data_IF_547227455510
#
_entry.id   IF_547227455510
#
_cell.length_a   1.000
_cell.length_b   1.000
_cell.length_c   1.000
_cell.angle_alpha   90.00
_cell.angle_beta   90.00
_cell.angle_gamma   90.00
#
_symmetry.space_group_name_H-M   'P 1'
#
loop_
_entity.id
_entity.type
_entity.pdbx_description
1 polymer ?
#
# COMPACT_ATOMS: atom_id res chain seq x y z
N UNK A 1 17.35 -10.03 -3.48
CA UNK A 1 17.46 -11.26 -3.54
C UNK A 1 18.12 -12.03 -1.70
N UNK A 2 17.54 -12.35 -1.02
CA UNK A 2 18.03 -12.04 0.53
C UNK A 2 19.65 -12.37 0.89
N UNK A 3 20.53 -13.33 -0.26
CA UNK A 3 21.56 -13.71 -0.16
C UNK A 3 22.78 -12.55 -0.90
N UNK A 4 22.34 -11.86 -2.01
CA UNK A 4 22.92 -10.78 -2.75
C UNK A 4 22.89 -9.64 -1.18
N UNK A 5 22.05 -9.41 -0.38
CA UNK A 5 21.67 -8.27 0.43
C UNK A 5 22.64 -8.75 1.90
N UNK A 6 22.40 -9.79 2.35
CA UNK A 6 23.90 -10.48 3.24
C UNK A 6 24.60 -10.61 2.53
N UNK A 7 25.68 -10.55 1.55
CA UNK A 7 26.92 -10.00 1.17
C UNK A 7 26.98 -8.64 0.74
N UNK A 8 26.26 -8.04 0.59
CA UNK A 8 26.38 -6.58 0.38
C UNK A 8 26.64 -6.24 2.28
N UNK A 9 26.10 -6.25 3.03
CA UNK A 9 26.16 -6.24 4.29
C UNK A 9 27.27 -6.67 5.11
N UNK A 10 27.62 -7.86 4.33
CA UNK A 10 28.96 -8.27 4.97
C UNK A 10 30.38 -7.56 4.56
N UNK A 11 30.16 -7.48 3.05
CA UNK A 11 31.31 -6.69 2.57
C UNK A 11 31.14 -4.60 3.19
N UNK A 12 30.09 -4.32 3.24
CA UNK A 12 30.32 -3.10 4.30
C UNK A 12 31.33 -3.45 5.63
N UNK A 13 30.86 -4.27 5.67
CA UNK A 13 31.66 -4.51 6.87
C UNK A 13 32.86 -5.11 6.79
N UNK A 14 33.76 -4.93 5.79
CA UNK A 14 35.02 -5.46 5.50
C UNK A 14 34.86 -6.90 6.07
N UNK A 15 34.09 -7.72 6.54
CA UNK A 15 33.91 -9.06 6.84
C UNK A 15 34.30 -10.29 5.25
N UNK A 16 35.03 -11.24 5.70
CA UNK A 16 35.39 -12.75 5.17
C UNK A 16 33.93 -13.71 5.41
N UNK A 17 32.96 -14.17 4.54
CA UNK A 17 32.55 -15.49 4.55
C UNK A 17 32.63 -16.03 5.85
N UNK A 18 34.07 -16.25 6.08
CA UNK A 18 34.56 -17.21 7.25
C UNK A 18 34.25 -16.47 8.71
N UNK A 19 34.66 -15.02 8.64
CA UNK A 19 34.68 -14.09 9.65
C UNK A 19 33.09 -14.12 10.19
N UNK A 20 32.20 -13.50 9.26
CA UNK A 20 30.82 -13.49 9.28
C UNK A 20 30.19 -14.63 9.97
N UNK A 21 30.61 -16.09 9.55
CA UNK A 21 29.90 -17.70 9.47
C UNK A 21 30.30 -17.82 11.25
N UNK A 22 31.52 -17.68 11.64
CA UNK A 22 32.59 -17.11 12.52
C UNK A 22 31.40 -16.73 13.86
N UNK A 23 31.24 -15.71 13.47
CA UNK A 23 30.40 -14.61 14.50
C UNK A 23 29.41 -15.13 14.84
N UNK A 24 28.28 -15.69 13.39
CA UNK A 24 27.14 -16.08 13.46
C UNK A 24 26.87 -17.51 14.43
N UNK A 25 27.99 -18.28 14.61
CA UNK A 25 28.06 -19.51 14.74
C UNK A 25 27.82 -20.68 13.80
N UNK A 26 28.02 -20.03 12.46
CA UNK A 26 27.50 -21.44 11.18
C UNK A 26 29.09 -21.50 10.63
N UNK A 27 28.66 -22.46 9.78
CA UNK A 27 30.02 -23.14 9.42
C UNK A 27 29.95 -22.52 7.94
N UNK A 28 31.24 -22.11 7.48
CA UNK A 28 31.40 -21.17 6.16
C UNK A 28 30.57 -21.04 4.76
N UNK A 29 30.22 -22.96 4.55
CA UNK A 29 29.77 -23.00 3.42
C UNK A 29 28.05 -23.32 4.18
N UNK A 30 27.31 -22.87 4.64
CA UNK A 30 25.96 -22.70 5.32
C UNK A 30 26.10 -21.03 4.78
N UNK A 31 26.94 -20.22 5.63
CA UNK A 31 26.72 -18.62 4.80
C UNK A 31 26.92 -18.84 3.43
N UNK A 32 27.94 -19.26 2.53
CA UNK A 32 28.17 -19.71 1.12
C UNK A 32 26.84 -20.04 0.52
N UNK A 33 25.98 -20.82 0.64
CA UNK A 33 24.60 -21.51 0.37
C UNK A 33 23.74 -20.12 0.23
N UNK A 34 23.69 -19.39 1.38
CA UNK A 34 22.76 -18.25 1.63
C UNK A 34 23.25 -17.45 0.52
N UNK A 35 24.21 -16.79 0.82
CA UNK A 35 24.81 -15.78 -0.56
C UNK A 35 24.32 -15.83 -1.71
N UNK A 36 24.86 -17.27 -2.56
CA UNK A 36 24.42 -17.87 -3.14
C UNK A 36 23.22 -18.11 -3.56
N UNK A 37 22.03 -17.95 -2.76
CA UNK A 37 21.04 -18.52 -2.89
C UNK A 37 20.48 -19.97 -2.91
N UNK A 38 21.30 -20.55 -3.02
CA UNK A 38 21.70 -22.37 -2.85
C UNK A 38 20.56 -22.80 -1.69
N UNK A 39 20.32 -22.02 -0.73
CA UNK A 39 19.51 -22.25 0.16
C UNK A 39 18.97 -20.77 1.43
N UNK A 40 17.86 -21.19 1.41
CA UNK A 40 17.59 -20.03 2.32
C UNK A 40 17.77 -20.13 4.19
N UNK A 41 17.90 -19.04 4.99
CA UNK A 41 17.99 -19.58 6.57
C UNK A 41 16.39 -19.66 6.86
N UNK A 42 16.47 -20.41 7.33
CA UNK A 42 15.70 -20.35 8.75
C UNK A 42 14.79 -19.43 9.31
N UNK A 43 14.34 -19.26 10.10
CA UNK A 43 13.39 -18.07 11.00
C UNK A 43 14.33 -17.80 11.79
N UNK A 44 15.41 -18.82 12.46
CA UNK A 44 15.79 -17.95 13.88
C UNK A 44 17.28 -17.68 13.17
N UNK A 45 17.78 -18.43 12.42
CA UNK A 45 19.09 -17.95 11.24
C UNK A 45 18.58 -16.36 10.54
N UNK A 46 17.48 -16.38 10.13
CA UNK A 46 16.97 -15.15 9.92
C UNK A 46 17.18 -14.11 10.77
N UNK A 47 16.32 -14.06 12.09
CA UNK A 47 16.86 -13.04 12.92
C UNK A 47 18.16 -13.03 13.26
N UNK A 48 19.17 -14.40 13.38
CA UNK A 48 20.42 -13.67 14.08
C UNK A 48 21.05 -12.89 13.20
N UNK A 49 20.92 -13.09 12.25
CA UNK A 49 21.52 -12.26 10.62
C UNK A 49 21.56 -10.65 10.65
N UNK A 50 19.80 -11.04 10.82
CA UNK A 50 19.25 -9.37 11.46
C UNK A 50 19.97 -8.20 12.27
N UNK A 51 19.90 -9.10 13.79
CA UNK A 51 20.15 -8.77 14.76
C UNK A 51 21.72 -8.69 14.50
N UNK A 52 22.63 -9.32 14.32
CA UNK A 52 24.01 -9.00 13.71
C UNK A 52 24.35 -7.52 13.10
N UNK A 53 23.73 -7.65 12.04
CA UNK A 53 23.34 -6.37 10.99
C UNK A 53 22.73 -4.62 11.90
N UNK A 54 22.24 -4.93 12.96
CA UNK A 54 21.54 -3.84 13.54
C UNK A 54 20.60 -3.04 12.67
N UNK A 55 20.00 -4.33 12.00
CA UNK A 55 18.73 -4.22 10.85
C UNK A 55 17.35 -5.01 10.58
N UNK A 56 16.42 -4.67 10.44
CA UNK A 56 15.10 -5.15 10.32
C UNK A 56 14.96 -6.56 9.61
N UNK A 57 14.53 -7.83 9.72
CA UNK A 57 14.40 -9.05 8.91
C UNK A 57 13.28 -8.33 7.53
N UNK A 58 12.73 -7.57 7.39
CA UNK A 58 11.91 -6.76 6.65
C UNK A 58 12.92 -6.07 5.71
N UNK A 59 14.11 -5.33 6.23
CA UNK A 59 15.27 -4.95 5.04
C UNK A 59 16.15 -6.26 4.49
N UNK A 60 16.76 -7.35 5.20
CA UNK A 60 16.97 -8.31 4.50
C UNK A 60 16.15 -9.15 3.74
N UNK A 61 14.78 -9.05 3.54
CA UNK A 61 13.67 -9.61 2.67
C UNK A 61 13.36 -8.54 1.60
N UNK A 62 13.96 -7.36 1.24
CA UNK A 62 13.44 -6.55 0.71
C UNK A 62 12.35 -5.59 0.64
N UNK A 63 11.99 -5.48 2.24
CA UNK A 63 10.22 -5.54 2.21
C UNK A 63 10.19 -4.25 2.86
N UNK A 64 11.31 -3.30 2.39
CA UNK A 64 11.18 -2.14 3.27
C UNK A 64 10.65 -0.62 2.21
N UNK A 65 10.53 -1.10 1.21
CA UNK A 65 9.55 -0.35 0.46
C UNK A 65 8.21 -0.70 1.03
N UNK A 66 7.62 0.47 1.70
CA UNK A 66 5.96 -0.11 1.75
C UNK A 66 5.72 0.11 0.67
N UNK A 67 5.34 -1.48 0.38
CA UNK A 67 4.36 -2.26 -0.80
C UNK A 67 2.91 -1.43 -0.44
N UNK A 68 2.78 -0.38 -1.24
CA UNK A 68 1.20 -0.04 -1.17
C UNK A 68 0.61 -0.77 -0.90
N UNK A 69 -0.53 -0.81 0.56
CA UNK A 69 -1.15 -2.25 0.95
C UNK A 69 -1.94 -2.06 -0.48
N UNK A 70 -2.19 -3.85 -0.50
CA UNK A 70 -2.72 -4.23 -2.39
C UNK A 70 -3.20 -2.90 -2.81
N UNK A 71 -2.76 -2.13 -3.31
CA UNK A 71 -4.20 -1.51 -4.00
C UNK A 71 -5.07 -2.17 -4.88
N UNK A 72 -6.23 -2.20 -4.50
CA UNK A 72 -7.28 -2.51 -4.61
C UNK A 72 -7.72 -1.61 -5.24
N UNK A 73 -7.40 -1.94 -6.76
CA UNK A 73 -7.80 -0.97 -7.58
C UNK A 73 -9.31 0.38 -7.56
N UNK A 74 -8.87 1.31 -6.82
CA UNK A 74 -9.75 2.69 -6.64
C UNK A 74 -8.46 3.50 -6.09
N UNK A 75 -7.86 4.44 -7.25
CA UNK A 75 -7.10 5.40 -7.00
C UNK A 75 -7.59 6.53 -5.56
N UNK A 76 -6.36 6.33 -4.95
CA UNK A 76 -6.20 7.25 -3.77
C UNK A 76 -6.56 8.69 -4.30
N UNK A 77 -8.03 8.69 -3.28
CA UNK A 77 -8.12 10.50 -3.95
C UNK A 77 -7.28 11.35 -2.83
N UNK A 78 -6.98 12.45 -3.36
CA UNK A 78 -6.23 13.07 -2.07
C UNK A 78 -7.14 13.99 -1.86
N UNK A 79 -6.59 15.35 -0.82
CA UNK A 79 -6.77 15.64 0.23
C UNK A 79 -7.80 16.68 -0.93
N UNK A 80 -7.47 17.80 -1.58
CA UNK A 80 -8.00 17.81 -2.20
C UNK A 80 -9.52 18.11 -3.18
N UNK A 81 -9.28 16.50 -3.82
CA UNK A 81 -10.47 15.94 -4.72
C UNK A 81 -11.51 15.40 -3.69
N UNK A 82 -11.05 15.23 -2.34
CA UNK A 82 -11.92 14.92 -1.25
C UNK A 82 -12.97 16.28 -1.07
N UNK A 83 -12.12 17.40 -0.64
CA UNK A 83 -12.89 18.37 -0.49
C UNK A 83 -13.83 19.07 -1.44
N UNK A 84 -12.93 18.65 -2.95
CA UNK A 84 -14.06 18.95 -4.14
C UNK A 84 -15.00 18.41 -4.22
N UNK A 85 -15.42 16.93 -3.88
CA UNK A 85 -15.88 16.08 -3.40
C UNK A 85 -17.55 16.51 -2.66
N UNK A 86 -16.93 17.05 -1.02
CA UNK A 86 -17.84 17.00 -0.41
C UNK A 86 -18.48 18.83 -0.76
N UNK A 87 -17.94 19.86 -1.37
CA UNK A 87 -18.53 20.81 -2.40
C UNK A 87 -19.36 20.34 -3.07
N UNK A 88 -19.01 19.68 -3.78
CA UNK A 88 -20.13 19.18 -5.25
C UNK A 88 -21.08 18.60 -4.53
N UNK A 89 -20.85 17.76 -3.40
CA UNK A 89 -21.79 16.78 -3.15
C UNK A 89 -23.34 17.78 -2.45
N UNK A 90 -22.47 18.71 -1.46
CA UNK A 90 -23.36 19.76 -0.69
C UNK A 90 -24.25 20.60 -1.84
N UNK A 91 -23.62 20.82 -3.04
CA UNK A 91 -24.75 21.94 -4.17
C UNK A 91 -25.16 20.71 -4.98
N UNK A 92 -24.87 20.00 -5.09
CA UNK A 92 -25.78 18.87 -5.95
C UNK A 92 -27.56 18.33 -4.79
N UNK A 93 -26.85 18.16 -3.66
CA UNK A 93 -28.02 18.45 -2.79
C UNK A 93 -29.29 19.90 -2.51
N UNK A 94 -28.60 20.56 -2.19
CA UNK A 94 -29.27 21.61 -2.08
C UNK A 94 -29.62 21.89 -3.73
N UNK A 95 -29.36 21.48 -5.20
CA UNK A 95 -29.94 21.94 -6.17
C UNK A 95 -31.31 20.59 -6.30
N UNK A 96 -31.00 19.57 -5.32
CA UNK A 96 -32.07 18.44 -5.10
C UNK A 96 -33.44 19.13 -4.40
N UNK A 97 -32.85 19.97 -3.58
CA UNK A 97 -34.10 20.59 -2.06
C UNK A 97 -34.64 21.19 -2.67
N UNK A 98 -34.11 22.31 -3.86
CA UNK A 98 -34.70 23.79 -4.33
C UNK A 98 -36.11 23.02 -5.61
N UNK A 99 -35.79 21.74 -5.90
CA UNK A 99 -36.85 21.80 -6.96
C UNK A 99 -37.92 21.11 -6.11
N UNK A 100 -39.09 21.78 -5.82
CA UNK A 100 -40.35 21.06 -5.35
C UNK A 100 -40.86 19.94 -4.94
N UNK A 101 -40.47 18.71 -6.47
CA UNK A 101 -40.51 17.48 -6.62
C UNK A 101 -39.69 16.25 -6.62
N UNK A 102 -38.74 16.37 -6.06
CA UNK A 102 -37.23 16.02 -6.66
C UNK A 102 -37.06 15.17 -5.02
N UNK A 103 -37.52 15.35 -4.07
CA UNK A 103 -37.49 14.42 -2.84
C UNK A 103 -39.00 13.83 -2.62
N UNK A 104 -39.91 13.20 -3.43
CA UNK A 104 -40.70 12.65 -2.87
C UNK A 104 -40.73 11.05 -2.93
N UNK A 105 -41.05 9.96 -1.89
CA UNK A 105 -40.91 8.94 -2.24
C UNK A 105 -42.53 8.59 -2.07
N UNK A 106 -43.24 7.30 -2.85
CA UNK A 106 -44.39 7.03 -2.85
C UNK A 106 -45.83 8.19 -2.53
N UNK A 107 -45.12 9.22 -3.07
CA UNK A 107 -46.13 10.22 -2.90
C UNK A 107 -46.09 11.21 -1.85
N UNK A 108 -45.28 10.98 -0.77
CA UNK A 108 -44.95 11.78 0.55
C UNK A 108 -43.08 12.59 0.84
N UNK A 109 -42.84 13.01 1.43
CA UNK A 109 -41.59 13.65 1.20
C UNK A 109 -40.85 12.47 1.85
N UNK A 110 -39.88 12.47 1.32
CA UNK A 110 -38.87 11.47 1.90
C UNK A 110 -38.19 11.83 3.01
N UNK A 111 -38.01 11.02 4.28
CA UNK A 111 -37.88 11.34 5.61
C UNK A 111 -35.82 11.49 5.94
N UNK A 112 -36.06 11.59 6.72
CA UNK A 112 -34.48 11.66 7.13
C UNK A 112 -33.58 10.80 6.71
N UNK A 113 -33.96 9.77 7.47
CA UNK A 113 -33.04 8.68 7.20
C UNK A 113 -32.78 8.39 5.78
N UNK A 114 -34.08 8.42 4.89
CA UNK A 114 -34.00 7.92 3.51
C UNK A 114 -32.71 9.21 2.70
N UNK A 115 -33.38 10.29 3.43
CA UNK A 115 -31.79 11.51 2.32
C UNK A 115 -30.43 11.40 3.13
N UNK A 116 -30.32 11.20 4.12
CA UNK A 116 -28.84 10.60 4.36
C UNK A 116 -28.30 9.15 3.84
N UNK A 117 -29.46 7.85 3.53
CA UNK A 117 -28.73 7.25 2.68
C UNK A 117 -28.79 7.73 0.77
N UNK A 118 -29.49 8.54 0.40
CA UNK A 118 -29.15 9.40 -0.70
C UNK A 118 -28.00 9.75 -0.58
N UNK A 119 -27.77 10.71 0.11
CA UNK A 119 -26.36 11.36 0.67
C UNK A 119 -25.29 10.46 0.43
N UNK A 120 -25.05 9.69 0.96
CA UNK A 120 -24.03 8.65 1.32
C UNK A 120 -24.06 7.72 0.08
N UNK A 121 -24.93 7.40 -0.80
CA UNK A 121 -25.39 6.62 -1.88
C UNK A 121 -23.98 7.83 -3.02
N UNK A 122 -24.50 9.58 -3.16
CA UNK A 122 -23.78 9.51 -3.86
C UNK A 122 -22.47 10.14 -3.69
N UNK A 123 -22.28 10.49 -2.42
CA UNK A 123 -20.93 10.62 -2.10
C UNK A 123 -20.05 9.64 -2.74
N UNK A 124 -20.27 8.12 -2.45
CA UNK A 124 -19.94 6.93 -2.66
C UNK A 124 -19.65 7.18 -4.21
N UNK A 125 -20.37 7.03 -5.38
CA UNK A 125 -20.91 7.18 -6.37
C UNK A 125 -19.74 8.53 -7.05
N UNK A 126 -19.82 9.50 -6.08
CA UNK A 126 -19.32 10.66 -6.81
C UNK A 126 -17.74 10.38 -6.66
N UNK A 127 -17.10 9.92 -5.30
CA UNK A 127 -16.00 9.17 -5.56
C UNK A 127 -15.24 7.87 -5.94
N UNK A 128 -16.17 7.21 -6.69
CA UNK A 128 -16.31 6.05 -7.96
C UNK A 128 -15.57 6.77 -9.09
N UNK A 129 -16.44 7.43 -9.51
CA UNK A 129 -16.59 8.35 -10.67
C UNK A 129 -15.30 9.28 -10.75
N UNK A 130 -14.58 9.89 -9.73
CA UNK A 130 -13.46 10.37 -9.39
C UNK A 130 -12.56 9.58 -10.06
N UNK A 131 -12.35 7.99 -9.03
CA UNK A 131 -11.66 7.16 -9.13
C UNK A 131 -10.85 6.79 -10.12
N UNK A 132 -11.93 6.45 -10.92
CA UNK A 132 -12.11 5.75 -12.37
C UNK A 132 -11.79 6.55 -13.63
N UNK A 133 -12.22 8.15 -13.70
CA UNK A 133 -11.63 9.14 -14.30
C UNK A 133 -10.21 9.33 -14.02
N UNK A 134 -9.61 9.15 -13.44
CA UNK A 134 -8.27 9.21 -12.55
C UNK A 134 -7.40 8.16 -12.86
N UNK A 135 -8.33 7.04 -13.08
CA UNK A 135 -7.48 5.99 -13.98
C UNK A 135 -7.28 6.01 -15.45
N UNK A 136 -8.82 6.60 -16.14
CA UNK A 136 -8.50 6.61 -17.95
C UNK A 136 -7.61 8.01 -18.11
N UNK A 137 -7.52 8.81 -17.31
CA UNK A 137 -6.94 10.22 -17.62
C UNK A 137 -5.76 10.43 -17.25
N UNK A 138 -4.90 9.13 -16.40
CA UNK A 138 -3.24 8.81 -15.73
C UNK A 138 -2.71 8.70 -16.69
N UNK A 139 -1.71 9.10 -17.61
CA UNK A 139 -0.91 8.27 -18.82
C UNK A 139 0.22 7.27 -18.27
N UNK A 140 0.11 6.13 -18.95
CA UNK A 140 0.82 5.16 -19.16
C UNK A 140 1.85 5.17 -18.75
N UNK A 141 2.45 6.53 -18.36
CA UNK A 141 3.89 6.94 -18.11
C UNK A 141 4.45 5.99 -16.93
N UNK A 142 3.68 5.49 -15.88
CA UNK A 142 4.17 4.87 -14.65
C UNK A 142 3.69 2.98 -14.71
N UNK A 143 3.45 2.40 -15.51
CA UNK A 143 3.53 1.13 -15.31
C UNK A 143 5.05 0.75 -15.29
N UNK A 144 5.51 0.47 -14.56
CA UNK A 144 6.68 -0.58 -14.48
C UNK A 144 6.34 -1.60 -14.97
N UNK A 145 7.10 -2.64 -16.06
CA UNK A 145 7.24 -3.69 -16.42
C UNK A 145 7.11 -4.68 -15.62
#
# INVERSE_FOLDING_TARGET
MLGKKISELRKKQKLSQYELADRLGFSRGKLANYEQGQREPDYDTLKKIADFFEVSTDYLLDRTEKKEMLSNELTSLSVKEERDIAKDLEKTLADLENSEDALMFDGEPIDEHTKEMIRISLENSMRMAKQLAKQKFTPNKYKKD
#
